data_IF_836456479375
#
_entry.id   IF_836456479375
#
_cell.length_a   1.000
_cell.length_b   1.000
_cell.length_c   1.000
_cell.angle_alpha   90.00
_cell.angle_beta   90.00
_cell.angle_gamma   90.00
#
_symmetry.space_group_name_H-M   'P 1'
#
loop_
_entity.id
_entity.type
_entity.pdbx_description
1 polymer ?
#
# COMPACT_ATOMS: atom_id res chain seq x y z
N UNK A 1 5.36 12.97 8.30
CA UNK A 1 5.69 13.78 7.98
C UNK A 1 5.47 14.98 6.75
N UNK A 2 4.71 13.77 5.57
CA UNK A 2 4.73 14.77 4.26
C UNK A 2 2.82 15.80 4.78
N UNK A 3 2.62 15.42 5.46
CA UNK A 3 0.90 16.01 6.12
C UNK A 3 1.27 16.78 6.89
N UNK A 4 2.33 17.01 7.67
CA UNK A 4 2.32 17.81 8.44
C UNK A 4 3.24 19.25 7.43
N UNK A 5 4.00 19.32 6.50
CA UNK A 5 5.13 19.58 5.71
C UNK A 5 3.68 20.09 4.68
N UNK A 6 3.20 20.08 4.30
CA UNK A 6 1.43 20.19 3.41
C UNK A 6 1.13 21.44 4.67
N UNK A 7 0.75 21.04 5.78
CA UNK A 7 0.37 21.50 6.92
C UNK A 7 0.90 22.63 6.67
N UNK A 8 2.00 23.04 7.09
CA UNK A 8 3.14 23.81 7.55
C UNK A 8 2.99 25.29 6.52
N UNK A 9 3.36 24.16 5.15
CA UNK A 9 3.08 25.39 3.94
C UNK A 9 1.75 25.98 3.73
N UNK A 10 0.75 25.51 3.71
CA UNK A 10 -0.38 25.72 3.58
C UNK A 10 -0.45 27.35 4.85
N UNK A 11 -0.24 26.70 5.51
CA UNK A 11 -0.28 27.58 7.03
C UNK A 11 0.73 29.53 6.89
N UNK A 12 1.93 28.83 6.04
CA UNK A 12 2.74 30.29 5.87
C UNK A 12 2.19 31.12 4.62
N UNK A 13 1.10 30.17 3.87
CA UNK A 13 0.92 31.06 2.60
C UNK A 13 0.05 31.69 3.17
N UNK A 14 -1.02 31.18 4.13
CA UNK A 14 -2.02 32.01 4.47
C UNK A 14 -1.76 32.96 5.62
N UNK A 15 -0.69 32.95 6.48
CA UNK A 15 -0.18 33.79 6.77
C UNK A 15 0.38 35.25 6.27
N UNK A 16 1.03 34.50 4.93
CA UNK A 16 1.52 35.57 3.97
C UNK A 16 0.71 36.67 3.58
N UNK A 17 -1.09 36.06 3.10
CA UNK A 17 -1.57 36.90 2.83
C UNK A 17 -2.50 37.59 3.82
N UNK A 18 -2.79 36.66 4.88
CA UNK A 18 -3.63 37.54 5.87
C UNK A 18 -2.87 38.49 6.91
N UNK A 19 -1.82 37.97 7.24
CA UNK A 19 -1.33 38.81 8.19
C UNK A 19 -1.45 37.68 9.91
N UNK A 20 -1.76 36.66 9.68
CA UNK A 20 -2.21 36.11 10.43
C UNK A 20 -1.83 34.85 10.87
N UNK A 21 -1.04 34.10 12.14
CA UNK A 21 -0.80 32.63 12.29
C UNK A 21 -1.82 32.24 12.61
N UNK A 22 -2.01 30.56 12.90
CA UNK A 22 -2.72 29.58 12.96
C UNK A 22 -2.08 28.21 13.54
N UNK A 23 -2.76 27.47 14.46
CA UNK A 23 -2.20 26.06 14.46
C UNK A 23 -2.41 25.30 13.81
N UNK A 24 -1.76 24.08 13.33
CA UNK A 24 -2.13 23.08 12.58
C UNK A 24 -2.16 21.70 13.14
N UNK A 25 -2.90 21.56 13.21
CA UNK A 25 -3.01 20.28 14.01
C UNK A 25 -2.70 19.03 12.87
N UNK A 26 -1.71 18.02 13.06
CA UNK A 26 -1.56 16.69 11.94
C UNK A 26 -1.04 15.92 12.70
N UNK A 27 -2.33 15.20 13.29
CA UNK A 27 -2.18 14.12 14.05
C UNK A 27 -1.44 13.03 12.82
N UNK A 28 -0.58 11.99 13.65
CA UNK A 28 -0.34 10.49 13.08
C UNK A 28 -1.14 9.90 12.36
N UNK A 29 -2.23 9.41 13.78
CA UNK A 29 -3.13 8.85 13.17
C UNK A 29 -4.15 9.10 11.97
N UNK A 30 -4.33 10.38 11.87
CA UNK A 30 -5.07 10.90 10.88
C UNK A 30 -4.13 10.19 9.44
N UNK A 31 -2.67 10.89 9.33
CA UNK A 31 -1.94 9.98 8.21
C UNK A 31 -2.00 8.82 7.84
N UNK A 32 -1.59 8.05 9.18
CA UNK A 32 -1.60 6.56 8.95
C UNK A 32 -3.26 5.78 8.16
N UNK A 33 -4.19 6.68 8.67
CA UNK A 33 -5.43 5.92 8.64
C UNK A 33 -5.64 6.76 7.24
N UNK A 34 -5.25 7.43 6.51
CA UNK A 34 -4.99 7.89 5.26
C UNK A 34 -4.15 7.40 3.95
N UNK A 35 -3.24 6.87 4.62
CA UNK A 35 -2.24 5.77 3.84
C UNK A 35 -3.18 4.26 4.02
N UNK A 36 -4.51 3.59 4.71
CA UNK A 36 -4.75 2.99 4.69
C UNK A 36 -6.46 2.64 3.93
N UNK A 37 -6.25 3.73 3.25
CA UNK A 37 -7.55 4.08 2.20
C UNK A 37 -8.33 3.09 1.39
N UNK A 38 -7.09 2.57 0.83
CA UNK A 38 -7.58 1.45 -0.41
C UNK A 38 -7.70 0.25 0.05
N UNK A 39 -7.43 0.16 1.54
CA UNK A 39 -7.93 -1.49 1.96
C UNK A 39 -8.98 -1.19 2.92
N UNK A 40 -9.13 0.34 3.16
CA UNK A 40 -10.57 0.33 3.99
C UNK A 40 -11.56 0.24 2.92
N UNK A 41 -11.15 0.95 1.67
CA UNK A 41 -12.11 0.68 0.44
C UNK A 41 -13.21 -0.63 0.03
N UNK A 42 -11.39 -0.91 -0.17
CA UNK A 42 -11.84 -2.78 -0.57
C UNK A 42 -12.40 -3.48 0.57
N UNK A 43 -12.26 -3.53 1.98
CA UNK A 43 -13.45 -3.96 3.19
C UNK A 43 -14.53 -3.61 2.98
N UNK A 44 -14.63 -2.30 2.68
CA UNK A 44 -16.35 -1.64 2.63
C UNK A 44 -16.97 -2.68 1.18
N UNK A 45 -16.06 -2.67 0.33
CA UNK A 45 -16.49 -3.02 -0.53
C UNK A 45 -16.60 -4.95 -1.08
N UNK A 46 -16.46 -5.53 0.38
CA UNK A 46 -16.56 -7.10 0.48
C UNK A 46 -14.98 -7.78 0.04
N UNK A 47 -14.17 -7.18 -0.47
CA UNK A 47 -12.69 -7.43 -1.55
C UNK A 47 -11.73 -7.59 -0.38
N UNK A 48 -11.84 -7.42 1.02
CA UNK A 48 -10.57 -7.34 1.85
C UNK A 48 -11.33 -8.61 2.76
N UNK A 49 -10.49 -9.14 3.41
CA UNK A 49 -10.76 -9.76 4.79
C UNK A 49 -9.62 -10.03 5.72
N UNK A 50 -10.46 -9.70 7.16
CA UNK A 50 -9.34 -9.73 8.40
C UNK A 50 -8.50 -10.95 8.81
N UNK A 51 -8.11 -11.65 7.79
CA UNK A 51 -7.47 -12.96 8.35
C UNK A 51 -6.22 -12.84 6.95
N UNK A 52 -4.72 -13.42 7.93
CA UNK A 52 -3.89 -12.76 6.91
C UNK A 52 -3.55 -14.21 6.29
N UNK A 53 -3.16 -13.75 5.03
CA UNK A 53 -3.02 -15.03 4.13
C UNK A 53 -4.05 -15.79 2.98
N UNK A 54 -4.96 -14.32 3.20
CA UNK A 54 -6.15 -14.62 2.31
C UNK A 54 -6.72 -13.75 1.45
N UNK A 55 -6.35 -12.52 0.98
CA UNK A 55 -6.06 -12.00 0.27
C UNK A 55 -5.51 -11.10 -0.64
N UNK A 56 -5.67 -10.87 -1.61
CA UNK A 56 -4.35 -11.26 -3.17
C UNK A 56 -2.60 -10.97 -3.05
N UNK A 57 -2.50 -9.87 -2.09
CA UNK A 57 -1.52 -9.11 -1.77
C UNK A 57 -0.73 -9.38 -0.29
N UNK A 58 -1.38 -10.12 0.53
CA UNK A 58 -1.11 -10.48 1.63
C UNK A 58 -0.22 -12.16 1.75
N UNK A 59 0.08 -12.89 0.93
CA UNK A 59 0.09 -13.82 0.34
C UNK A 59 -0.97 -15.69 0.34
N UNK A 60 -2.37 -14.32 0.28
CA UNK A 60 -3.16 -15.78 -0.42
C UNK A 60 -3.44 -15.63 -2.09
N UNK A 61 -2.42 -15.33 -2.55
CA UNK A 61 -2.17 -15.07 -4.38
C UNK A 61 -0.91 -16.46 -4.62
N UNK A 62 -1.10 -17.01 -5.38
CA UNK A 62 -0.01 -17.72 -5.69
C UNK A 62 1.42 -17.38 -6.23
N UNK A 63 0.68 -16.26 -7.24
CA UNK A 63 1.52 -15.46 -8.01
C UNK A 63 1.86 -13.79 -7.28
N UNK A 64 1.92 -13.81 -5.86
CA UNK A 64 2.44 -12.80 -5.16
C UNK A 64 1.99 -13.25 -3.87
N UNK A 65 4.03 -14.18 -3.81
CA UNK A 65 4.20 -14.16 -2.23
C UNK A 65 5.49 -14.82 -2.54
N UNK A 66 5.72 -15.33 -1.22
CA UNK A 66 7.14 -15.56 -0.88
C UNK A 66 7.32 -17.64 -0.81
N UNK A 67 8.44 -18.22 -1.29
CA UNK A 67 8.72 -19.23 -1.42
C UNK A 67 9.94 -19.78 -1.30
N UNK A 68 10.32 -21.04 -0.49
CA UNK A 68 11.08 -21.35 0.00
C UNK A 68 11.70 -22.09 -1.80
N UNK A 69 13.07 -22.25 -1.91
CA UNK A 69 14.00 -22.66 -2.84
C UNK A 69 14.70 -23.98 -2.17
N UNK A 70 15.20 -25.20 -3.42
CA UNK A 70 15.98 -26.48 -2.95
C UNK A 70 17.12 -26.14 -1.83
N UNK A 71 17.81 -24.96 -2.23
CA UNK A 71 18.75 -24.57 -1.37
C UNK A 71 18.76 -24.52 -0.27
N UNK A 72 17.42 -23.97 0.50
CA UNK A 72 17.05 -23.40 1.68
C UNK A 72 16.59 -21.83 1.14
N UNK A 73 17.11 -21.43 0.54
CA UNK A 73 16.79 -19.69 0.54
C UNK A 73 15.44 -19.09 -0.26
N UNK A 74 15.08 -17.91 -0.22
CA UNK A 74 13.92 -17.29 -0.39
C UNK A 74 13.56 -16.89 -1.73
N UNK A 75 13.08 -16.58 -2.57
CA UNK A 75 12.76 -16.43 -4.28
C UNK A 75 10.82 -15.63 -3.61
N UNK A 76 10.77 -14.54 -4.15
CA UNK A 76 9.42 -13.77 -3.86
C UNK A 76 9.25 -13.62 -5.51
N UNK A 77 7.69 -14.00 -5.13
CA UNK A 77 7.17 -13.79 -6.99
C UNK A 77 5.71 -12.59 -6.72
N UNK A 78 6.07 -11.50 -8.14
CA UNK A 78 5.07 -10.22 -7.63
C UNK A 78 4.14 -10.07 -9.19
N UNK A 79 3.99 -11.44 -10.02
CA UNK A 79 3.15 -11.31 -10.81
C UNK A 79 1.75 -10.83 -10.92
N UNK A 80 1.22 -9.83 -10.93
CA UNK A 80 0.22 -9.33 -10.41
C UNK A 80 -0.64 -9.30 -11.87
N UNK A 81 0.20 -8.37 -12.73
CA UNK A 81 -0.50 -8.18 -13.87
C UNK A 81 -0.09 -9.15 -14.97
N UNK A 82 -1.66 -9.55 -15.58
CA UNK A 82 -1.59 -10.60 -16.42
C UNK A 82 -0.55 -10.94 -17.25
N UNK A 83 0.24 -9.64 -17.98
CA UNK A 83 1.56 -9.85 -19.08
C UNK A 83 2.42 -10.84 -18.15
N UNK A 84 3.07 -10.35 -16.65
CA UNK A 84 3.86 -10.92 -16.16
C UNK A 84 3.27 -11.69 -15.60
N UNK A 85 2.25 -12.04 -14.90
CA UNK A 85 1.59 -13.86 -14.68
C UNK A 85 2.23 -14.84 -15.95
N UNK A 86 1.84 -14.52 -17.00
CA UNK A 86 1.95 -15.37 -18.22
C UNK A 86 3.03 -15.52 -18.86
N UNK A 87 3.88 -14.38 -18.42
CA UNK A 87 5.42 -14.96 -18.56
C UNK A 87 6.17 -15.83 -17.35
N UNK A 88 5.60 -15.62 -16.13
CA UNK A 88 5.82 -16.16 -15.04
C UNK A 88 5.69 -18.09 -15.26
N UNK A 89 4.22 -18.38 -16.11
CA UNK A 89 4.11 -19.58 -16.18
C UNK A 89 5.10 -20.24 -17.69
N UNK A 90 5.31 -19.00 -18.40
CA UNK A 90 6.40 -19.60 -19.54
C UNK A 90 7.68 -20.11 -19.24
N UNK A 91 8.04 -19.32 -18.46
CA UNK A 91 9.34 -19.62 -17.56
C UNK A 91 9.70 -20.79 -16.70
N UNK A 92 8.64 -20.80 -15.94
CA UNK A 92 8.30 -22.00 -15.47
C UNK A 92 7.67 -23.20 -15.71
N UNK A 93 7.56 -23.31 -17.29
CA UNK A 93 7.21 -24.34 -18.14
C UNK A 93 5.82 -24.66 -17.64
N UNK A 94 4.94 -24.24 -17.14
CA UNK A 94 3.32 -24.41 -16.63
C UNK A 94 2.51 -23.74 -17.74
N UNK A 95 0.90 -24.53 -17.65
CA UNK A 95 0.55 -24.50 -19.16
C UNK A 95 -0.84 -23.32 -18.24
#
# INVERSE_FOLDING_TARGET
ALYLAMGVLAGLIEAGRSGQGQVIDCAMTDGAASLMTLFYGMKHAGRWRERRGTNAIDGGSHFYNVYETRDGRYVSVGAIEPKFYAELLDKLGLD
#
